data_IF_925209057029
#
_entry.id   IF_925209057029
#
_cell.length_a   1.000
_cell.length_b   1.000
_cell.length_c   1.000
_cell.angle_alpha   90.00
_cell.angle_beta   90.00
_cell.angle_gamma   90.00
#
_symmetry.space_group_name_H-M   'P 1'
#
loop_
_entity.id
_entity.type
_entity.pdbx_description
1 polymer ?
#
# COMPACT_ATOMS: atom_id res chain seq x y z
N UNK A 1 -14.27 17.68 -17.80
CA UNK A 1 -13.34 16.42 -18.18
C UNK A 1 -12.43 16.31 -16.88
N UNK A 2 -12.62 14.91 -16.56
CA UNK A 2 -12.02 14.27 -15.39
C UNK A 2 -10.34 14.59 -15.65
N UNK A 3 -9.68 15.45 -14.70
CA UNK A 3 -8.38 15.27 -15.43
C UNK A 3 -7.84 13.77 -14.76
N UNK A 4 -6.48 13.18 -15.90
CA UNK A 4 -5.68 11.83 -15.84
C UNK A 4 -4.94 12.00 -14.88
N UNK A 5 -5.50 11.24 -13.27
CA UNK A 5 -4.39 10.49 -12.20
C UNK A 5 -3.19 10.23 -12.86
N UNK A 6 -2.04 10.26 -12.53
CA UNK A 6 -0.71 9.16 -12.59
C UNK A 6 -0.86 8.66 -11.19
N UNK A 7 -0.27 7.27 -10.95
CA UNK A 7 0.05 7.10 -9.34
C UNK A 7 1.79 6.30 -9.41
N UNK A 8 2.22 6.96 -9.72
CA UNK A 8 3.64 6.32 -8.88
C UNK A 8 3.72 5.73 -7.63
N UNK A 9 4.20 4.67 -7.96
CA UNK A 9 3.67 3.38 -6.93
C UNK A 9 5.13 2.04 -7.00
N UNK A 10 5.35 1.35 -5.96
CA UNK A 10 6.54 0.27 -5.84
C UNK A 10 5.61 -1.09 -6.30
N UNK A 11 6.72 -1.41 -6.93
CA UNK A 11 6.83 -2.75 -7.49
C UNK A 11 7.79 -3.54 -7.64
N UNK A 12 7.62 -5.14 -7.34
CA UNK A 12 7.95 -6.32 -7.17
C UNK A 12 9.02 -6.25 -8.81
N UNK A 13 9.92 -7.10 -8.98
CA UNK A 13 10.41 -7.69 -10.44
C UNK A 13 9.62 -8.20 -11.56
N UNK A 14 8.48 -8.98 -11.13
CA UNK A 14 7.54 -9.32 -11.78
C UNK A 14 6.18 -8.47 -11.84
N UNK A 15 6.24 -7.07 -11.77
CA UNK A 15 4.88 -6.34 -11.57
C UNK A 15 4.12 -6.26 -10.41
N UNK A 16 4.37 -7.35 -9.20
CA UNK A 16 3.31 -7.08 -8.01
C UNK A 16 3.53 -5.67 -7.12
N UNK A 17 2.54 -4.87 -7.44
CA UNK A 17 2.32 -4.05 -6.62
C UNK A 17 1.90 -4.25 -4.66
N UNK A 18 3.12 -4.24 -4.43
CA UNK A 18 3.06 -4.65 -2.98
C UNK A 18 3.33 -3.91 -1.89
N UNK A 19 3.56 -2.94 -2.27
CA UNK A 19 3.20 -1.62 -0.91
C UNK A 19 2.46 -1.12 -0.54
N UNK A 20 2.56 -1.21 0.68
CA UNK A 20 0.89 -1.01 1.48
C UNK A 20 0.41 0.36 2.03
N UNK A 21 1.41 1.34 1.51
CA UNK A 21 1.49 3.08 1.92
C UNK A 21 0.33 3.05 0.20
N UNK A 22 1.17 2.59 -1.13
CA UNK A 22 0.68 2.97 -2.18
C UNK A 22 -0.77 2.13 -2.09
N UNK A 23 -1.49 0.92 -1.54
CA UNK A 23 -2.69 0.40 -1.67
C UNK A 23 -3.47 1.10 -0.74
N UNK A 24 -2.86 2.01 0.02
CA UNK A 24 -3.83 3.15 0.71
C UNK A 24 -4.59 3.90 -0.32
N UNK A 25 -3.46 4.79 -1.24
CA UNK A 25 -4.07 5.54 -2.12
C UNK A 25 -4.91 4.67 -3.31
N UNK A 26 -4.49 3.66 -3.88
CA UNK A 26 -5.04 2.51 -4.59
C UNK A 26 -6.64 2.73 -4.61
N UNK A 27 -6.56 2.01 -2.98
CA UNK A 27 -8.19 2.43 -2.67
C UNK A 27 -8.74 3.48 -2.44
N UNK A 28 -8.36 4.47 -2.07
CA UNK A 28 -8.47 5.89 -1.83
C UNK A 28 -8.88 5.89 -3.30
N UNK A 29 -8.33 5.82 -4.64
CA UNK A 29 -8.46 6.26 -5.75
C UNK A 29 -10.11 5.18 -6.42
N UNK A 30 -9.97 3.78 -6.03
CA UNK A 30 -10.85 3.24 -6.25
C UNK A 30 -12.39 3.50 -5.22
N UNK A 31 -12.33 3.84 -4.32
CA UNK A 31 -13.65 4.49 -3.44
C UNK A 31 -14.06 5.79 -4.13
N UNK A 32 -12.86 6.75 -4.49
CA UNK A 32 -13.80 7.75 -5.04
C UNK A 32 -14.22 7.30 -6.64
N UNK A 33 -14.23 6.20 -7.00
CA UNK A 33 -14.44 5.99 -8.52
C UNK A 33 -13.29 6.86 -9.48
N UNK A 34 -12.29 7.55 -9.50
CA UNK A 34 -11.31 7.73 -9.79
C UNK A 34 -10.62 6.92 -10.95
N UNK A 35 -10.31 7.23 -12.28
CA UNK A 35 -9.59 6.54 -12.84
C UNK A 35 -8.11 7.01 -12.78
N UNK A 36 -6.99 6.15 -13.00
CA UNK A 36 -5.76 6.41 -12.50
C UNK A 36 -4.96 5.87 -13.58
N UNK A 37 -3.36 6.31 -14.04
CA UNK A 37 -2.83 5.30 -14.36
C UNK A 37 -1.49 4.75 -13.53
N UNK A 38 -1.44 3.65 -13.50
CA UNK A 38 0.50 3.54 -12.70
C UNK A 38 1.65 3.66 -13.28
N UNK A 39 2.57 3.72 -12.50
CA UNK A 39 3.76 3.64 -12.71
C UNK A 39 4.69 3.48 -12.08
N UNK A 40 5.55 2.45 -12.33
CA UNK A 40 5.94 1.80 -11.36
C UNK A 40 7.54 2.49 -11.18
N UNK A 41 7.83 2.45 -9.80
CA UNK A 41 9.03 3.99 -9.34
C UNK A 41 10.16 2.42 -8.54
N UNK A 42 10.99 2.10 -8.57
CA UNK A 42 11.90 1.45 -7.71
C UNK A 42 12.57 2.21 -6.95
N UNK A 43 12.95 1.88 -5.88
CA UNK A 43 13.50 2.11 -4.39
C UNK A 43 14.27 3.16 -4.54
N UNK A 44 15.36 3.00 -5.40
CA UNK A 44 15.97 4.14 -6.06
C UNK A 44 16.00 5.16 -6.81
N UNK A 45 14.97 4.83 -7.54
CA UNK A 45 15.07 5.86 -8.40
C UNK A 45 13.69 6.92 -7.72
N UNK A 46 12.97 6.93 -6.46
CA UNK A 46 12.02 7.08 -5.78
C UNK A 46 12.61 8.90 -5.89
N UNK A 47 13.83 9.30 -5.72
CA UNK A 47 14.25 10.44 -5.66
C UNK A 47 14.11 11.32 -6.70
N UNK A 48 13.80 11.04 -7.90
CA UNK A 48 13.71 11.05 -9.37
C UNK A 48 12.37 12.27 -9.42
N UNK A 49 11.42 11.99 -8.66
CA UNK A 49 10.25 12.09 -8.56
C UNK A 49 9.96 13.65 -8.90
N UNK A 50 10.71 14.14 -8.10
CA UNK A 50 11.05 15.85 -8.58
C UNK A 50 9.98 15.98 -6.61
N UNK A 51 9.81 15.08 -5.81
CA UNK A 51 8.98 15.43 -5.05
C UNK A 51 9.85 16.03 -3.64
N UNK A 52 8.83 16.96 -2.40
CA UNK A 52 9.70 17.24 -1.79
C UNK A 52 10.31 16.11 -0.35
N UNK A 53 9.58 15.08 -0.25
CA UNK A 53 9.53 14.07 0.85
C UNK A 53 10.27 13.18 0.15
N UNK A 54 10.04 12.73 -1.04
CA UNK A 54 10.99 11.53 -1.95
C UNK A 54 10.44 10.16 -1.56
N UNK A 55 9.46 10.19 -1.31
CA UNK A 55 8.41 8.95 -1.02
C UNK A 55 7.51 8.92 -1.97
N UNK A 56 6.82 7.37 -1.86
CA UNK A 56 5.53 6.57 -2.84
C UNK A 56 4.91 6.17 -1.89
N UNK A 57 3.29 6.22 -1.72
CA UNK A 57 2.83 6.89 -3.19
C UNK A 57 3.18 8.07 -3.64
N UNK A 58 3.03 8.57 -4.87
CA UNK A 58 2.88 9.87 -4.97
C UNK A 58 1.69 9.90 -6.39
N UNK A 59 1.23 11.02 -6.38
CA UNK A 59 0.09 10.99 -7.39
C UNK A 59 0.51 12.89 -8.26
N UNK A 60 0.46 12.74 -9.65
CA UNK A 60 0.22 13.32 -10.59
C UNK A 60 -1.08 13.75 -11.13
N UNK A 61 -1.84 14.97 -10.80
CA UNK A 61 -3.01 15.06 -11.34
C UNK A 61 -2.87 16.71 -11.88
N UNK A 62 -2.84 16.84 -13.46
CA UNK A 62 -2.83 17.51 -13.98
C UNK A 62 -1.01 18.37 -13.88
N UNK A 63 -0.79 19.61 -13.54
CA UNK A 63 -0.01 20.47 -12.47
C UNK A 63 0.57 20.04 -11.45
N UNK A 64 -0.71 19.67 -10.50
CA UNK A 64 -0.63 19.19 -9.15
C UNK A 64 0.13 18.13 -8.64
N UNK A 65 1.24 18.11 -7.65
CA UNK A 65 2.11 16.75 -7.65
C UNK A 65 1.75 16.72 -5.62
N UNK A 66 1.19 15.38 -5.43
CA UNK A 66 1.21 15.00 -3.77
C UNK A 66 1.59 13.64 -3.44
N UNK A 67 2.45 14.00 -2.53
CA UNK A 67 3.16 12.99 -2.36
C UNK A 67 2.68 12.41 -0.54
N UNK A 68 2.82 11.27 -0.33
CA UNK A 68 2.78 10.63 0.87
C UNK A 68 0.96 9.65 0.94
N UNK A 69 0.24 8.95 1.51
CA UNK A 69 -0.62 8.82 1.28
C UNK A 69 -1.54 8.90 2.48
N UNK A 70 -1.34 9.78 3.08
CA UNK A 70 -2.33 10.51 3.96
C UNK A 70 -2.82 11.99 3.02
N UNK A 71 -1.48 12.71 3.10
CA UNK A 71 -2.06 13.93 1.90
C UNK A 71 -2.62 13.55 0.98
N UNK A 72 -2.43 12.47 0.34
CA UNK A 72 -3.29 12.19 -0.64
C UNK A 72 -4.38 11.72 -0.45
N UNK A 73 -4.79 11.32 0.52
CA UNK A 73 -6.38 10.78 0.84
C UNK A 73 -6.84 12.46 1.24
N UNK A 74 -6.64 13.36 1.70
CA UNK A 74 -6.74 14.55 1.99
C UNK A 74 -7.37 15.31 0.98
N UNK A 75 -6.24 15.00 -0.58
CA UNK A 75 -6.03 16.21 -1.58
C UNK A 75 -7.40 15.14 -2.06
N UNK A 76 -7.60 14.29 -2.52
CA UNK A 76 -8.76 13.53 -3.15
C UNK A 76 -9.98 13.40 -2.43
N UNK A 77 -10.21 14.50 -1.17
CA UNK A 77 -11.74 15.08 -0.20
C UNK A 77 -12.16 15.87 -0.61
N UNK A 78 -10.48 16.77 -0.87
CA UNK A 78 -10.72 18.30 -1.04
C UNK A 78 -11.27 18.67 -2.60
N UNK A 79 -10.31 17.90 -3.13
CA UNK A 79 -10.56 18.44 -4.49
C UNK A 79 -11.68 17.59 -5.68
N UNK A 80 -12.38 16.40 -4.75
CA UNK A 80 -13.42 15.62 -5.55
C UNK A 80 -14.81 15.70 -4.63
N UNK A 81 -14.93 16.59 -3.83
CA UNK A 81 -15.97 16.98 -2.94
C UNK A 81 -17.48 16.02 -3.53
N UNK A 82 -17.94 16.11 -4.95
CA UNK A 82 -19.09 15.25 -4.94
C UNK A 82 -18.49 14.00 -5.07
N UNK A 83 -17.54 12.80 -4.88
CA UNK A 83 -17.41 11.88 -4.62
C UNK A 83 -17.45 11.12 -3.11
N UNK A 84 -18.02 10.17 -2.93
CA UNK A 84 -17.86 9.17 -1.71
C UNK A 84 -16.52 9.89 -0.72
N UNK A 85 -16.93 10.36 0.46
CA UNK A 85 -15.35 11.18 1.02
C UNK A 85 -15.09 9.62 2.17
N UNK A 86 -13.59 10.18 1.76
CA UNK A 86 -12.47 9.29 2.43
C UNK A 86 -12.37 8.84 3.67
N UNK A 87 -12.61 10.21 4.17
CA UNK A 87 -12.31 11.13 5.61
C UNK A 87 -13.51 11.17 6.08
N UNK A 88 -14.55 11.64 5.30
CA UNK A 88 -15.44 11.89 5.96
C UNK A 88 -15.89 13.54 7.22
N UNK A 89 -16.40 13.35 7.93
CA UNK A 89 -16.20 14.72 9.11
C UNK A 89 -14.37 15.00 9.73
N UNK A 90 -14.61 15.97 10.50
CA UNK A 90 -13.21 16.15 11.04
C UNK A 90 -13.42 14.90 12.57
N UNK A 91 -14.17 14.58 12.79
CA UNK A 91 -14.11 12.86 13.73
C UNK A 91 -13.51 11.91 12.86
N UNK A 92 -14.30 11.84 11.84
CA UNK A 92 -13.74 10.56 11.05
C UNK A 92 -12.44 10.82 10.66
N UNK A 93 -12.12 12.02 9.90
CA UNK A 93 -10.56 12.22 9.97
C UNK A 93 -9.66 11.93 11.22
N UNK A 94 -10.38 12.11 12.01
CA UNK A 94 -9.26 12.11 13.63
C UNK A 94 -9.03 10.48 13.79
N UNK A 95 -10.42 9.90 13.58
CA UNK A 95 -10.48 8.34 13.75
C UNK A 95 -9.45 7.88 12.96
N UNK A 96 -9.85 7.77 11.23
CA UNK A 96 -8.71 7.45 10.50
C UNK A 96 -7.18 7.43 10.94
N UNK A 97 -6.76 9.03 11.19
CA UNK A 97 -5.12 9.42 11.93
C UNK A 97 -4.76 8.33 13.56
N UNK A 98 -5.50 8.23 13.68
CA UNK A 98 -5.59 7.70 15.16
C UNK A 98 -5.16 5.92 14.91
N UNK A 99 -6.09 5.16 13.82
CA UNK A 99 -5.81 4.07 13.13
C UNK A 99 -4.65 3.90 12.37
N UNK A 100 -4.08 4.72 11.49
CA UNK A 100 -3.12 5.38 10.75
C UNK A 100 -1.72 5.02 12.00
N UNK A 101 -2.06 5.70 12.36
CA UNK A 101 -0.59 6.05 13.36
C UNK A 101 -0.49 4.25 14.57
N UNK A 102 -1.89 3.64 14.72
CA UNK A 102 -1.83 2.38 15.15
C UNK A 102 -1.01 1.36 14.31
N UNK A 103 -1.25 1.77 12.59
CA UNK A 103 -1.55 0.77 11.90
C UNK A 103 0.29 0.90 11.30
N UNK A 104 1.04 2.13 11.14
CA UNK A 104 2.72 2.22 11.33
C UNK A 104 3.56 1.92 12.62
N UNK A 105 2.47 1.60 13.53
CA UNK A 105 3.20 1.32 14.88
C UNK A 105 3.13 0.09 15.31
N UNK A 106 2.00 -0.46 15.09
CA UNK A 106 1.71 -1.94 15.67
C UNK A 106 2.15 -2.85 14.30
N UNK A 107 0.92 -2.41 13.65
CA UNK A 107 0.82 -3.81 12.39
C UNK A 107 2.06 -3.33 11.31
N UNK A 108 2.60 -2.51 10.95
CA UNK A 108 3.74 -2.75 10.03
C UNK A 108 4.57 -3.09 10.04
N UNK A 109 5.56 -2.91 11.58
CA UNK A 109 6.44 -3.44 11.63
C UNK A 109 6.50 -4.39 12.12
N UNK A 110 5.54 -5.12 12.74
CA UNK A 110 5.20 -6.84 12.32
C UNK A 110 5.12 -7.71 11.20
N UNK A 111 4.47 -7.01 10.05
CA UNK A 111 3.90 -7.22 8.82
C UNK A 111 5.26 -7.28 8.21
N UNK A 112 6.08 -6.45 8.07
CA UNK A 112 7.83 -6.12 7.68
C UNK A 112 8.44 -7.49 7.80
N UNK A 113 8.12 -7.30 9.60
CA UNK A 113 9.63 -8.66 9.72
C UNK A 113 8.79 -10.07 9.33
N UNK A 114 7.73 -10.17 9.01
CA UNK A 114 6.97 -11.63 8.44
C UNK A 114 7.36 -12.03 6.88
N UNK A 115 6.95 -10.64 6.00
CA UNK A 115 7.11 -10.92 4.95
C UNK A 115 8.76 -10.51 4.37
N UNK A 116 9.34 -9.45 4.83
CA UNK A 116 10.86 -9.13 4.25
C UNK A 116 11.36 -9.76 3.43
N UNK A 117 11.71 -10.62 3.81
CA UNK A 117 12.76 -11.84 2.50
C UNK A 117 11.76 -12.15 1.94
N UNK A 118 10.60 -12.47 1.64
CA UNK A 118 9.99 -13.30 0.96
C UNK A 118 9.56 -11.86 -0.46
N UNK A 119 9.53 -10.55 0.30
CA UNK A 119 9.88 -9.29 -0.96
C UNK A 119 10.90 -8.99 -1.21
N UNK A 120 12.30 -9.45 -0.58
CA UNK A 120 13.46 -9.45 -1.03
C UNK A 120 13.56 -10.35 -2.26
N UNK A 121 13.34 -11.28 -2.12
CA UNK A 121 13.67 -12.58 -3.14
C UNK A 121 12.87 -12.10 -4.53
N UNK A 122 11.74 -11.37 -4.39
CA UNK A 122 10.86 -10.77 -5.59
C UNK A 122 11.23 -9.44 -6.19
N UNK A 123 12.20 -8.89 -5.32
CA UNK A 123 12.81 -7.51 -5.70
C UNK A 123 13.75 -7.61 -6.99
N UNK A 124 13.48 -6.29 -7.90
CA UNK A 124 14.49 -5.71 -8.86
C UNK A 124 15.83 -5.98 -8.46
N UNK A 125 16.89 -6.89 -9.01
CA UNK A 125 18.24 -7.23 -8.97
C UNK A 125 18.59 -5.73 -8.13
N UNK A 126 18.79 -4.64 -8.85
CA UNK A 126 19.22 -3.22 -8.93
C UNK A 126 18.65 -2.67 -7.00
N UNK A 127 17.53 -2.96 -7.01
CA UNK A 127 17.31 -2.83 -5.52
C UNK A 127 17.24 -3.28 -4.32
N UNK A 128 17.89 -4.52 -4.55
CA UNK A 128 17.97 -5.24 -3.74
C UNK A 128 18.92 -4.94 -2.68
N UNK A 129 20.65 -4.59 -3.25
CA UNK A 129 21.06 -3.65 -1.89
C UNK A 129 20.72 -3.31 -0.92
N UNK A 130 19.90 -2.45 -1.79
CA UNK A 130 19.56 -0.96 -0.71
C UNK A 130 18.34 -1.68 0.13
N UNK A 131 17.06 -2.26 -0.70
CA UNK A 131 16.71 -2.92 0.51
C UNK A 131 16.90 -3.82 1.54
N UNK A 132 18.01 -4.52 1.14
CA UNK A 132 18.30 -5.09 2.54
C UNK A 132 18.75 -4.24 3.23
N UNK A 133 19.88 -3.55 2.98
CA UNK A 133 20.36 -2.26 4.19
C UNK A 133 19.37 -1.93 4.59
N UNK A 134 18.02 -1.50 4.35
CA UNK A 134 17.38 -0.51 4.80
C UNK A 134 16.39 -1.34 5.83
N UNK A 135 16.06 -2.60 5.17
CA UNK A 135 14.65 -3.54 5.96
C UNK A 135 15.96 -4.45 7.47
N UNK A 136 16.83 -4.24 7.03
CA UNK A 136 18.07 -4.73 8.14
C UNK A 136 18.08 -3.88 9.22
N UNK A 137 18.41 -2.54 8.76
CA UNK A 137 18.65 -1.40 9.87
C UNK A 137 16.88 -1.14 11.02
N UNK A 138 16.01 -1.36 10.03
CA UNK A 138 14.94 -1.20 10.47
C UNK A 138 14.11 -2.20 11.53
N UNK A 139 14.35 -3.49 11.24
CA UNK A 139 14.44 -4.92 11.79
C UNK A 139 15.10 -5.17 13.09
N UNK A 140 16.52 -4.50 13.03
CA UNK A 140 17.31 -4.72 13.64
C UNK A 140 18.07 -6.26 14.00
N UNK A 141 17.74 -6.86 12.92
CA UNK A 141 18.04 -8.16 12.85
C UNK A 141 18.16 -8.32 11.24
N UNK A 142 19.01 -9.79 10.44
CA UNK A 142 19.24 -10.05 8.99
C UNK A 142 17.38 -10.30 8.77
N UNK A 143 17.73 -10.43 7.12
CA UNK A 143 15.97 -10.55 6.57
C UNK A 143 15.73 -12.33 6.73
N UNK A 144 16.96 -13.17 6.88
CA UNK A 144 16.68 -14.46 7.14
C UNK A 144 16.81 -14.87 8.72
N UNK A 145 16.86 -14.44 9.82
CA UNK A 145 16.58 -14.24 11.40
C UNK A 145 14.93 -13.75 11.21
N UNK A 146 14.96 -12.72 10.83
CA UNK A 146 13.42 -12.62 10.91
C UNK A 146 12.33 -13.21 9.84
N UNK A 147 12.94 -14.07 9.16
CA UNK A 147 11.78 -15.04 8.54
C UNK A 147 12.14 -16.28 9.44
N UNK A 148 12.99 -16.91 10.02
CA UNK A 148 13.12 -17.92 11.09
C UNK A 148 12.12 -17.83 12.21
N UNK A 149 11.70 -16.51 12.39
CA UNK A 149 10.83 -16.49 13.69
C UNK A 149 9.51 -15.89 13.42
N UNK A 150 8.84 -16.15 12.27
CA UNK A 150 7.56 -16.07 11.35
C UNK A 150 6.81 -16.59 12.56
N UNK A 151 6.74 -17.76 13.41
CA UNK A 151 5.79 -18.43 13.68
C UNK A 151 5.72 -18.17 14.75
N UNK A 152 6.56 -17.65 15.96
CA UNK A 152 6.31 -16.52 17.39
C UNK A 152 5.82 -15.20 17.38
N UNK A 153 6.41 -15.06 15.83
CA UNK A 153 5.87 -13.32 15.18
C UNK A 153 4.37 -13.28 15.22
N UNK A 154 4.22 -14.39 14.54
CA UNK A 154 2.72 -14.17 14.04
C UNK A 154 1.58 -14.34 15.29
N UNK A 155 1.93 -15.15 15.99
CA UNK A 155 1.57 -15.52 17.24
C UNK A 155 1.31 -14.83 18.29
N UNK A 156 2.61 -13.50 18.44
CA UNK A 156 2.02 -12.32 19.01
C UNK A 156 1.35 -11.15 18.17
N UNK A 157 1.61 -11.09 16.88
CA UNK A 157 0.67 -10.32 16.55
C UNK A 157 -0.80 -10.29 16.41
N UNK A 158 -1.13 -11.94 16.50
CA UNK A 158 -2.44 -11.99 16.40
C UNK A 158 -3.03 -11.80 17.76
N UNK A 159 -2.55 -11.41 18.96
CA UNK A 159 -2.66 -11.23 19.87
C UNK A 159 -2.84 -9.62 20.21
N UNK A 160 -2.01 -8.82 19.34
CA UNK A 160 -2.15 -7.63 19.51
C UNK A 160 -3.06 -6.53 18.45
N UNK A 161 -3.52 -7.69 17.28
CA UNK A 161 -4.53 -6.91 17.20
C UNK A 161 -6.17 -6.86 17.28
N UNK A 162 -5.83 -7.80 18.70
CA UNK A 162 -7.04 -8.27 19.18
C UNK A 162 -8.50 -6.77 19.13
N UNK A 163 -7.88 -6.08 19.14
CA UNK A 163 -8.78 -4.59 19.48
C UNK A 163 -9.28 -4.53 18.22
N UNK A 164 -8.87 -4.61 16.64
CA UNK A 164 -9.81 -4.78 15.82
C UNK A 164 -10.72 -5.87 15.51
N UNK A 165 -10.57 -6.87 16.23
CA UNK A 165 -11.49 -8.16 16.46
C UNK A 165 -12.72 -7.59 16.83
N UNK A 166 -12.18 -7.40 18.10
CA UNK A 166 -13.62 -6.68 19.14
C UNK A 166 -14.27 -5.82 17.81
N UNK A 167 -13.78 -4.67 17.58
CA UNK A 167 -14.52 -3.22 16.78
C UNK A 167 -15.71 -4.01 15.46
N UNK A 168 -15.06 -5.52 14.66
CA UNK A 168 -15.28 -5.86 13.88
C UNK A 168 -16.57 -7.00 13.96
N UNK A 169 -16.91 -7.01 15.29
CA UNK A 169 -17.89 -7.54 16.00
C UNK A 169 -18.84 -7.28 16.18
N UNK A 170 -18.83 -5.76 16.54
CA UNK A 170 -19.45 -4.64 16.79
C UNK A 170 -19.87 -3.65 15.39
N UNK A 171 -19.10 -4.10 14.64
CA UNK A 171 -19.47 -3.18 13.41
C UNK A 171 -19.33 -3.47 12.05
N UNK A 172 -19.59 -3.50 10.79
CA UNK A 172 -18.99 -3.85 9.73
C UNK A 172 -17.52 -3.83 8.91
N UNK A 173 -17.56 -2.44 9.50
CA UNK A 173 -15.95 -1.91 8.96
C UNK A 173 -15.56 -0.70 10.13
N UNK A 174 -14.20 -0.51 10.63
CA UNK A 174 -13.36 0.43 11.01
C UNK A 174 -14.04 1.67 10.87
N UNK A 175 -14.50 2.12 9.98
CA UNK A 175 -14.70 2.83 9.63
C UNK A 175 -16.68 3.17 10.20
N UNK A 176 -17.31 2.24 11.02
CA UNK A 176 -18.86 2.28 10.86
C UNK A 176 -19.30 1.49 9.88
N UNK A 177 -20.50 2.15 9.77
CA UNK A 177 -21.56 1.28 9.12
C UNK A 177 -21.03 0.79 7.15
N UNK A 178 -19.90 1.77 6.78
CA UNK A 178 -19.81 1.82 5.31
C UNK A 178 -18.16 2.13 5.34
N UNK A 179 -17.63 1.42 4.44
CA UNK A 179 -15.82 1.53 4.29
C UNK A 179 -15.44 3.07 4.52
N UNK A 180 -14.07 3.44 4.94
CA UNK A 180 -13.54 4.50 4.63
C UNK A 180 -12.12 4.32 4.58
N UNK A 181 -11.43 5.94 5.26
CA UNK A 181 -10.34 6.00 4.88
C UNK A 181 -9.17 4.52 5.90
N UNK A 182 -10.12 4.39 7.03
CA UNK A 182 -9.43 3.52 8.67
C UNK A 182 -9.91 2.19 7.96
N UNK A 183 -10.45 1.77 7.27
CA UNK A 183 -10.39 0.50 6.61
C UNK A 183 -9.33 0.33 5.40
N UNK A 184 -9.11 1.37 4.56
CA UNK A 184 -7.93 1.49 3.64
C UNK A 184 -6.98 1.04 4.00
N UNK A 185 -6.37 1.96 5.16
CA UNK A 185 -5.10 1.73 5.78
C UNK A 185 -4.89 0.72 6.21
N UNK A 186 -5.93 -0.31 7.05
CA UNK A 186 -5.18 -1.70 7.53
C UNK A 186 -5.49 -2.39 6.79
N UNK A 187 -6.53 -2.58 5.74
CA UNK A 187 -6.69 -3.44 4.97
C UNK A 187 -5.35 -3.44 3.92
N UNK A 188 -4.63 -2.15 3.68
CA UNK A 188 -4.00 -1.86 2.52
C UNK A 188 -2.40 -3.06 2.79
N UNK A 189 -2.23 -2.92 4.94
CA UNK A 189 -1.07 -3.57 5.41
C UNK A 189 -1.56 -5.45 5.76
N UNK A 190 -2.58 -5.43 5.44
CA UNK A 190 -2.84 -6.93 5.19
C UNK A 190 -2.93 -7.38 3.42
N UNK A 191 -3.09 -6.32 2.36
CA UNK A 191 -2.87 -6.71 1.26
C UNK A 191 -1.09 -6.77 1.27
N UNK A 192 -0.25 -6.11 1.53
CA UNK A 192 0.67 -6.04 1.59
C UNK A 192 1.33 -7.74 2.01
N UNK A 193 0.77 -8.54 3.06
CA UNK A 193 0.79 -9.51 3.37
C UNK A 193 0.20 -10.58 2.41
N UNK A 194 -0.72 -10.13 2.24
CA UNK A 194 -1.72 -11.35 1.10
C UNK A 194 -0.69 -11.21 -0.58
N UNK A 195 -0.26 -10.52 -0.66
CA UNK A 195 0.91 -10.07 -2.12
C UNK A 195 2.21 -10.73 -2.26
N UNK A 196 3.27 -10.19 -1.03
CA UNK A 196 4.20 -10.73 -0.61
C UNK A 196 4.85 -12.27 -0.18
N UNK A 197 4.03 -13.30 0.00
CA UNK A 197 4.26 -14.14 0.85
C UNK A 197 3.15 -15.11 0.96
N UNK A 198 3.05 -16.37 1.06
CA UNK A 198 2.25 -17.70 1.27
C UNK A 198 2.04 -17.96 2.64
N UNK A 199 2.78 -16.93 3.68
CA UNK A 199 2.85 -17.59 4.65
C UNK A 199 1.99 -17.04 5.61
N UNK A 200 0.99 -17.81 6.61
CA UNK A 200 -0.49 -17.41 6.77
C UNK A 200 -0.52 -16.63 8.00
N UNK A 201 -0.94 -15.32 7.65
CA UNK A 201 -0.58 -14.28 8.50
C UNK A 201 -2.33 -14.42 9.49
N UNK A 202 -3.29 -14.28 9.10
CA UNK A 202 -4.20 -14.55 9.94
C UNK A 202 -5.34 -16.11 9.60
N UNK A 203 -6.02 -16.17 10.58
CA UNK A 203 -6.55 -17.62 10.61
C UNK A 203 -7.35 -17.92 9.46
N UNK A 204 -8.34 -18.78 9.04
CA UNK A 204 -9.69 -18.20 8.31
C UNK A 204 -10.82 -18.39 8.62
N UNK A 205 -11.09 -18.40 9.72
CA UNK A 205 -12.11 -17.97 10.56
C UNK A 205 -11.91 -16.89 11.52
N UNK A 206 -10.88 -16.27 10.81
CA UNK A 206 -10.76 -14.93 11.71
C UNK A 206 -11.57 -14.02 11.62
N UNK A 207 -12.51 -13.38 12.10
CA UNK A 207 -13.38 -12.10 11.77
C UNK A 207 -12.34 -10.71 11.08
N UNK A 208 -10.98 -10.53 11.22
CA UNK A 208 -10.33 -9.45 10.67
C UNK A 208 -10.08 -10.57 9.17
N UNK A 209 -9.76 -11.72 8.90
CA UNK A 209 -10.00 -12.15 7.43
C UNK A 209 -11.30 -11.97 6.45
N UNK A 210 -12.40 -12.59 7.40
CA UNK A 210 -13.48 -12.47 6.69
C UNK A 210 -13.69 -10.64 6.60
N UNK A 211 -13.49 -9.88 6.97
CA UNK A 211 -13.44 -8.34 6.89
C UNK A 211 -12.11 -8.19 5.54
N UNK A 212 -11.25 -8.61 5.46
CA UNK A 212 -10.52 -8.48 4.55
C UNK A 212 -10.69 -8.87 3.30
N UNK A 213 -11.12 -10.10 3.04
CA UNK A 213 -11.92 -10.64 2.51
C UNK A 213 -13.24 -10.10 1.33
N UNK A 214 -14.46 -9.68 2.91
CA UNK A 214 -15.07 -8.66 2.00
C UNK A 214 -14.70 -7.17 1.39
N UNK A 215 -13.58 -6.91 2.11
CA UNK A 215 -13.15 -5.59 1.10
C UNK A 215 -12.18 -5.83 0.00
N UNK A 216 -11.69 -6.68 -0.11
CA UNK A 216 -11.14 -7.59 -1.59
C UNK A 216 -12.19 -6.98 -2.54
N UNK A 217 -13.60 -7.19 -2.54
CA UNK A 217 -14.21 -7.22 -3.26
C UNK A 217 -15.22 -5.92 -3.49
N UNK A 218 -14.59 -5.10 -2.64
CA UNK A 218 -15.03 -3.86 -2.83
C UNK A 218 -14.84 -3.32 -4.43
N UNK A 219 -15.44 -2.17 -4.50
CA UNK A 219 -15.12 -1.38 -5.85
C UNK A 219 -14.87 -2.28 -7.13
N UNK A 220 -15.79 -3.30 -7.30
CA UNK A 220 -15.53 -4.52 -7.97
C UNK A 220 -14.47 -5.58 -8.08
N UNK A 221 -14.36 -5.95 -6.90
CA UNK A 221 -12.85 -6.59 -6.85
C UNK A 221 -11.57 -5.98 -7.02
N UNK A 222 -11.32 -4.82 -6.77
CA UNK A 222 -10.52 -4.07 -7.16
C UNK A 222 -9.38 -4.64 -6.09
N UNK A 223 -9.81 -4.76 -5.37
CA UNK A 223 -8.33 -5.80 -4.08
C UNK A 223 -7.78 -6.57 -4.47
N UNK A 224 -8.77 -7.40 -5.32
CA UNK A 224 -8.64 -9.42 -5.56
C UNK A 224 -7.17 -8.99 -6.94
N UNK A 225 -6.99 -7.39 -7.76
CA UNK A 225 -5.99 -7.30 -8.67
C UNK A 225 -5.01 -7.39 -8.30
N UNK A 226 -3.61 -7.90 -8.75
CA UNK A 226 -2.59 -7.79 -8.83
C UNK A 226 -1.57 -7.03 -9.22
N UNK A 227 -2.00 -7.09 -10.33
CA UNK A 227 -1.16 -6.13 -11.83
C UNK A 227 -2.17 -5.12 -11.88
N UNK A 228 -1.08 -3.71 -12.46
CA UNK A 228 -1.90 -2.80 -13.21
C UNK A 228 -3.13 -3.41 -14.39
N UNK A 229 -2.59 -3.38 -14.78
CA UNK A 229 -3.34 -4.10 -16.07
C UNK A 229 -4.52 -5.01 -15.64
N UNK A 230 -4.97 -5.60 -14.55
CA UNK A 230 -5.93 -6.57 -14.33
C UNK A 230 -7.25 -5.89 -14.11
N UNK A 231 -7.31 -4.96 -14.64
CA UNK A 231 -8.30 -4.17 -15.65
C UNK A 231 -8.93 -2.97 -14.22
N UNK A 232 -8.51 -1.75 -14.14
CA UNK A 232 -9.41 -0.76 -13.82
C UNK A 232 -10.44 -0.18 -14.44
N UNK A 233 -11.37 0.62 -15.00
CA UNK A 233 -12.27 1.21 -15.69
C UNK A 233 -11.28 2.06 -16.75
N UNK A 234 -10.65 1.98 -17.74
CA UNK A 234 -10.15 2.42 -18.80
C UNK A 234 -8.32 2.35 -18.86
N UNK A 235 -7.72 1.49 -18.27
CA UNK A 235 -6.71 1.30 -18.73
C UNK A 235 -6.50 0.45 -19.83
N UNK A 236 -5.29 0.98 -20.63
CA UNK A 236 -4.07 0.33 -21.80
C UNK A 236 -2.66 0.76 -21.59
N UNK A 237 -1.95 -0.23 -20.86
CA UNK A 237 -0.77 -0.58 -20.15
C UNK A 237 0.42 -0.21 -21.02
N UNK A 238 0.95 1.15 -21.31
CA UNK A 238 1.84 1.49 -22.13
C UNK A 238 3.34 1.35 -21.70
N UNK A 239 3.88 -0.08 -22.11
CA UNK A 239 5.11 -0.63 -21.45
C UNK A 239 6.67 -0.16 -21.63
N UNK A 240 6.05 1.53 -21.92
CA UNK A 240 7.40 2.23 -22.35
C UNK A 240 8.37 2.61 -21.67
N UNK A 241 8.17 2.63 -20.04
CA UNK A 241 9.11 3.78 -18.99
C UNK A 241 10.10 3.00 -18.56
N UNK A 242 10.67 1.65 -19.27
CA UNK A 242 12.01 0.82 -18.89
C UNK A 242 12.87 0.71 -19.83
N UNK A 243 12.57 2.02 -20.91
CA UNK A 243 13.46 2.72 -21.69
C UNK A 243 13.93 3.88 -21.81
N UNK A 244 13.23 4.71 -21.22
CA UNK A 244 13.73 5.78 -21.00
C UNK A 244 14.54 6.97 -20.08
N UNK A 245 14.85 6.14 -19.14
CA UNK A 245 15.60 6.02 -17.78
C UNK A 245 16.78 5.76 -17.28
N UNK A 246 17.67 5.12 -18.13
CA UNK A 246 18.29 4.49 -17.92
C UNK A 246 19.43 5.58 -18.44
N UNK A 247 20.75 5.91 -17.55
CA UNK A 247 21.23 6.90 -18.07
C UNK A 247 22.20 6.18 -18.75
N UNK A 248 22.64 6.85 -19.90
CA UNK A 248 23.68 6.34 -21.03
C UNK A 248 25.19 6.61 -19.90
N UNK A 249 25.20 5.34 -20.29
CA UNK A 249 27.15 5.23 -19.56
C UNK A 249 27.67 6.56 -19.43
N UNK A 250 28.27 7.15 -18.25
CA UNK A 250 29.62 7.86 -17.50
C UNK A 250 30.64 7.33 -18.76
N UNK A 251 31.44 7.63 -19.80
CA UNK A 251 32.42 7.36 -20.38
C UNK A 251 33.78 7.70 -19.45
N UNK A 252 34.17 6.82 -19.17
CA UNK A 252 35.60 7.31 -18.05
C UNK A 252 36.32 8.16 -18.90
N UNK A 253 36.90 9.08 -18.44
CA UNK A 253 38.16 10.18 -18.53
C UNK A 253 38.03 11.03 -17.00
#
# INVERSE_FOLDING_TARGET
>A
MTQEIILYELAAADDTRFSPFCWRTRFGLAHKGLPFKSVHIGFTDIGELGGANRTVPAIRAGDTFVEDSWDIAVYLDQHYPDRPPLLGCELGKGVARFVECFTDKVIHPTILRLVSRDVFDRMDPYDRPYFRLSREEMLGCSLEEAQATRDQTVRAFRKAIHPIRLTLNKQPWLSGASPGHADYIVMAAFQWGRLATDFKILEDDDPIAQWFERGLDLHHGFGRKVHPDDGGPGFAGTGLWKASMRPVGAGIC
#
